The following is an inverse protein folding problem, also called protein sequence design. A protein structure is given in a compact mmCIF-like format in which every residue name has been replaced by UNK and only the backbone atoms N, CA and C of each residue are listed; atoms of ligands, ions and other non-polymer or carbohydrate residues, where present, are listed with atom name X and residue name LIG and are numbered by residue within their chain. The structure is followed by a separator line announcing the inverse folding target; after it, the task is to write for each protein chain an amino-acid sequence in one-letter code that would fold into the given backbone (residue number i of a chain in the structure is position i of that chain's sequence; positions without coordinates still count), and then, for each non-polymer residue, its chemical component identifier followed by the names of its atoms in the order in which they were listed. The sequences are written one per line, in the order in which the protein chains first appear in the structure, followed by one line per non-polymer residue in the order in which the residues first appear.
data_IF_651884758831
#
_entry.id   IF_651884758831
#
_cell.length_a   1.000
_cell.length_b   1.000
_cell.length_c   1.000
_cell.angle_alpha   90.00
_cell.angle_beta   90.00
_cell.angle_gamma   90.00
#
_symmetry.space_group_name_H-M   'P 1'
#
loop_
_entity.id
_entity.type
_entity.pdbx_description
1 polymer ?
#
# COMPACT_ATOMS: atom_id res chain seq x y z
N UNK A 1 0.34 -57.48 -53.32
CA UNK A 1 -0.38 -56.80 -52.47
C UNK A 1 -0.47 -55.76 -52.56
N UNK A 2 -0.56 -54.85 -53.45
CA UNK A 2 -1.18 -53.24 -53.68
C UNK A 2 -2.14 -52.78 -53.00
N UNK A 3 -2.32 -51.72 -51.93
CA UNK A 3 -3.00 -51.20 -51.73
C UNK A 3 -3.07 -49.96 -52.32
N UNK A 4 -4.18 -49.61 -52.89
CA UNK A 4 -4.84 -48.53 -53.65
C UNK A 4 -5.47 -47.29 -53.12
N UNK A 5 -4.80 -46.31 -52.17
CA UNK A 5 -5.33 -45.72 -50.84
C UNK A 5 -6.08 -44.46 -52.05
N UNK A 6 -7.60 -44.69 -52.15
CA UNK A 6 -8.36 -43.83 -52.73
C UNK A 6 -8.70 -42.55 -51.90
N UNK A 7 -8.04 -41.80 -52.33
CA UNK A 7 -8.45 -40.21 -51.82
C UNK A 7 -9.77 -39.80 -52.40
N UNK A 8 -10.60 -39.75 -51.74
CA UNK A 8 -11.95 -39.40 -51.56
C UNK A 8 -11.91 -37.79 -51.20
N UNK A 9 -11.53 -36.79 -52.18
CA UNK A 9 -11.65 -35.27 -52.44
C UNK A 9 -13.42 -34.62 -52.61
N UNK A 10 -13.92 -34.85 -50.87
CA UNK A 10 -15.32 -34.66 -51.17
C UNK A 10 -15.35 -33.02 -51.75
N UNK A 11 -16.13 -32.07 -51.73
CA UNK A 11 -16.08 -30.84 -51.91
C UNK A 11 -16.33 -30.13 -50.53
N UNK A 12 -17.20 -30.64 -49.69
CA UNK A 12 -18.12 -30.52 -48.83
C UNK A 12 -16.99 -30.00 -47.45
N UNK A 13 -15.76 -30.83 -47.73
CA UNK A 13 -14.90 -30.51 -46.27
C UNK A 13 -13.96 -29.42 -46.77
N UNK A 14 -14.04 -28.38 -48.30
CA UNK A 14 -13.60 -27.50 -47.96
C UNK A 14 -14.23 -26.50 -47.91
N UNK A 15 -15.22 -26.52 -47.84
CA UNK A 15 -16.27 -25.70 -47.37
C UNK A 15 -16.64 -25.34 -45.94
N UNK A 16 -16.13 -26.43 -45.10
CA UNK A 16 -16.21 -26.44 -43.81
C UNK A 16 -14.91 -26.33 -43.02
N UNK A 17 -14.02 -25.97 -43.55
CA UNK A 17 -12.59 -25.83 -43.28
C UNK A 17 -12.62 -24.10 -43.66
N UNK A 18 -12.86 -23.05 -44.36
CA UNK A 18 -13.27 -22.30 -44.96
C UNK A 18 -13.93 -21.20 -43.82
N UNK A 19 -14.98 -21.95 -43.69
CA UNK A 19 -15.53 -21.40 -42.70
C UNK A 19 -15.32 -21.45 -41.01
N UNK A 20 -14.49 -22.40 -40.98
CA UNK A 20 -13.92 -22.64 -39.36
C UNK A 20 -12.51 -21.50 -39.60
N UNK A 21 -12.08 -21.18 -40.75
CA UNK A 21 -11.26 -20.30 -40.84
C UNK A 21 -11.75 -18.80 -40.28
N UNK A 22 -13.14 -18.54 -41.14
CA UNK A 22 -13.77 -17.53 -40.92
C UNK A 22 -14.46 -17.08 -39.65
N UNK A 23 -14.45 -17.84 -38.79
CA UNK A 23 -15.09 -17.56 -37.38
C UNK A 23 -13.47 -17.22 -36.02
N UNK A 24 -12.52 -17.62 -36.85
CA UNK A 24 -11.66 -16.68 -36.21
C UNK A 24 -11.71 -15.02 -36.71
N UNK A 25 -12.70 -14.62 -36.42
CA UNK A 25 -13.20 -12.99 -36.76
C UNK A 25 -12.04 -12.55 -35.76
N UNK A 26 -11.25 -11.58 -35.81
CA UNK A 26 -10.20 -10.86 -35.37
C UNK A 26 -10.84 -10.31 -34.06
N UNK A 27 -10.76 -10.98 -33.14
CA UNK A 27 -10.55 -10.05 -31.73
C UNK A 27 -9.14 -9.23 -31.88
N UNK A 28 -9.76 -7.91 -32.75
CA UNK A 28 -8.89 -6.86 -32.42
C UNK A 28 -8.48 -6.58 -30.90
N UNK A 29 -7.32 -6.74 -30.85
CA UNK A 29 -6.64 -6.11 -29.67
C UNK A 29 -6.32 -5.12 -29.64
N UNK A 30 -7.08 -4.39 -29.03
CA UNK A 30 -7.08 -2.85 -28.56
C UNK A 30 -5.87 -2.85 -28.59
N UNK A 31 -5.26 -1.67 -29.05
CA UNK A 31 -4.02 -1.33 -28.74
C UNK A 31 -4.20 0.58 -28.91
N UNK A 32 -3.27 0.93 -27.72
CA UNK A 32 -2.25 2.47 -27.96
C UNK A 32 -1.35 3.01 -28.29
N UNK A 33 -1.02 3.77 -28.74
CA UNK A 33 0.16 4.18 -29.55
C UNK A 33 1.37 4.85 -28.13
N UNK A 34 0.56 5.35 -27.27
CA UNK A 34 1.49 6.05 -26.63
C UNK A 34 1.62 5.54 -24.87
N UNK A 35 2.31 5.76 -23.93
CA UNK A 35 2.30 4.46 -22.39
C UNK A 35 1.68 6.17 -21.57
N UNK A 36 0.56 7.27 -22.51
CA UNK A 36 0.14 7.89 -21.39
C UNK A 36 -1.35 7.66 -20.59
N UNK A 37 -1.00 7.93 -19.48
CA UNK A 37 -1.98 7.28 -18.26
C UNK A 37 -3.67 7.04 -18.30
N UNK A 38 -3.85 8.80 -19.68
CA UNK A 38 -5.55 8.33 -20.22
C UNK A 38 -5.74 7.22 -21.09
N UNK A 39 -5.14 7.25 -21.82
CA UNK A 39 -4.76 6.31 -23.04
C UNK A 39 -5.16 4.64 -22.78
N UNK A 40 -3.89 4.33 -21.44
CA UNK A 40 -3.91 2.79 -20.91
C UNK A 40 -5.52 2.83 -20.18
N UNK A 41 -5.86 3.62 -19.24
CA UNK A 41 -6.89 3.83 -18.78
C UNK A 41 -8.26 3.02 -19.77
N UNK A 42 -8.30 4.19 -20.66
CA UNK A 42 -9.73 3.90 -21.56
C UNK A 42 -9.23 2.40 -22.35
N UNK A 43 -7.85 1.89 -22.42
CA UNK A 43 -7.54 0.33 -22.98
C UNK A 43 -8.23 -0.53 -22.00
N UNK A 44 -7.68 -0.30 -20.94
CA UNK A 44 -8.47 -1.11 -19.53
C UNK A 44 -9.80 -1.07 -19.29
N UNK A 45 -10.45 0.34 -18.99
CA UNK A 45 -11.78 0.42 -18.42
C UNK A 45 -12.19 1.08 -19.81
N UNK A 46 -13.40 0.45 -20.29
CA UNK A 46 -13.79 0.64 -21.81
C UNK A 46 -15.20 2.21 -21.65
N UNK A 47 -14.63 3.12 -21.93
CA UNK A 47 -15.38 4.29 -21.73
C UNK A 47 -14.93 5.01 -20.76
N UNK A 48 -13.70 4.89 -20.13
CA UNK A 48 -13.35 5.63 -18.71
C UNK A 48 -12.84 6.95 -19.66
N UNK A 49 -13.45 7.75 -18.55
CA UNK A 49 -13.37 9.37 -18.61
C UNK A 49 -13.50 10.03 -17.45
N UNK A 50 -12.08 11.18 -17.04
CA UNK A 50 -12.39 11.83 -15.58
C UNK A 50 -13.31 12.74 -15.48
N UNK A 51 -13.85 13.55 -16.49
CA UNK A 51 -14.93 14.46 -16.87
C UNK A 51 -16.10 14.23 -16.60
N UNK A 52 -16.60 13.04 -16.58
CA UNK A 52 -17.97 12.56 -16.54
C UNK A 52 -18.66 11.57 -15.41
N UNK A 53 -18.27 11.48 -14.73
CA UNK A 53 -18.36 9.91 -13.88
C UNK A 53 -18.50 8.71 -14.29
N UNK A 54 -17.15 9.19 -15.56
CA UNK A 54 -17.08 7.51 -16.26
C UNK A 54 -15.56 6.94 -15.39
N UNK A 55 -15.27 7.47 -14.70
CA UNK A 55 -14.26 6.83 -13.27
C UNK A 55 -14.59 6.13 -12.30
N UNK A 56 -15.93 5.62 -12.25
CA UNK A 56 -16.24 4.73 -11.25
C UNK A 56 -16.65 3.36 -12.33
N UNK A 57 -15.88 2.50 -12.11
CA UNK A 57 -16.04 1.01 -12.32
C UNK A 57 -16.91 0.34 -11.56
N UNK A 58 -17.75 -0.27 -11.97
CA UNK A 58 -18.18 -1.62 -11.21
C UNK A 58 -17.78 -3.23 -11.82
N UNK A 59 -18.79 -3.73 -11.12
CA UNK A 59 -18.58 -5.43 -11.76
C UNK A 59 -19.46 -5.52 -12.92
N UNK A 60 -18.87 -6.44 -13.80
CA UNK A 60 -18.03 -7.18 -14.02
C UNK A 60 -17.17 -6.73 -14.70
N UNK A 61 -16.27 -5.59 -14.71
CA UNK A 61 -15.38 -4.98 -15.15
C UNK A 61 -14.21 -4.87 -14.73
N UNK A 62 -14.80 -4.83 -13.20
CA UNK A 62 -13.25 -5.17 -12.49
C UNK A 62 -14.04 -6.50 -11.66
N UNK A 63 -12.83 -7.45 -11.78
CA UNK A 63 -13.14 -8.82 -11.12
C UNK A 63 -11.90 -8.57 -9.68
N UNK A 64 -12.92 -7.95 -9.27
CA UNK A 64 -12.41 -7.96 -7.65
C UNK A 64 -13.41 -8.56 -6.62
N UNK A 65 -12.56 -9.33 -6.28
CA UNK A 65 -13.28 -9.33 -4.46
C UNK A 65 -13.36 -8.47 -3.21
N UNK A 66 -14.76 -8.41 -2.75
CA UNK A 66 -14.55 -7.51 -1.43
C UNK A 66 -13.59 -8.05 -0.56
N UNK A 67 -13.17 -7.48 0.38
CA UNK A 67 -12.47 -7.94 1.79
C UNK A 67 -13.51 -8.86 2.78
N UNK A 68 -12.83 -9.73 3.31
CA UNK A 68 -14.05 -10.58 3.91
C UNK A 68 -15.09 -9.93 4.41
N UNK A 69 -14.85 -9.40 4.98
CA UNK A 69 -15.41 -8.55 6.52
C UNK A 69 -16.68 -7.72 5.96
N UNK A 70 -16.77 -7.46 4.93
CA UNK A 70 -17.49 -6.91 3.82
C UNK A 70 -19.19 -7.93 3.46
N UNK A 71 -20.17 -7.60 3.81
CA UNK A 71 -21.27 -8.19 3.21
C UNK A 71 -21.51 -8.46 1.79
N UNK A 72 -21.41 -9.63 1.25
CA UNK A 72 -21.47 -10.21 -0.10
C UNK A 72 -22.97 -9.30 -0.98
N UNK A 73 -23.56 -8.85 0.02
CA UNK A 73 -24.88 -8.30 -1.18
C UNK A 73 -24.49 -6.18 -1.75
N UNK A 74 -22.90 -6.49 -0.98
CA UNK A 74 -22.65 -5.12 -1.18
C UNK A 74 -22.07 -5.20 -2.85
N UNK A 75 -22.49 -4.16 -3.23
CA UNK A 75 -22.35 -3.75 -4.55
C UNK A 75 -20.93 -2.72 -4.63
N UNK A 76 -19.63 -3.10 -5.44
CA UNK A 76 -18.42 -2.94 -5.47
C UNK A 76 -18.19 -1.86 -6.67
N UNK A 77 -18.53 -0.68 -5.93
CA UNK A 77 -18.41 0.30 -7.50
C UNK A 77 -16.82 1.20 -6.93
N UNK A 78 -16.04 1.72 -7.30
CA UNK A 78 -14.78 2.60 -7.56
C UNK A 78 -13.97 3.30 -8.24
N UNK A 79 -14.10 4.56 -7.80
CA UNK A 79 -13.99 5.43 -8.79
C UNK A 79 -12.08 5.43 -8.90
N UNK A 80 -11.86 5.22 -10.41
CA UNK A 80 -10.32 4.91 -10.75
C UNK A 80 -9.61 5.81 -11.03
N UNK A 81 -8.12 5.75 -10.59
CA UNK A 81 -7.56 6.64 -11.46
C UNK A 81 -6.14 6.40 -11.05
N UNK A 82 -5.89 6.69 -12.52
CA UNK A 82 -4.63 6.81 -13.32
C UNK A 82 -3.25 6.75 -11.50
N UNK A 83 -2.06 6.20 -11.15
CA UNK A 83 -1.08 6.62 -10.18
C UNK A 83 0.17 7.15 -10.99
N UNK A 84 0.51 5.57 -11.45
CA UNK A 84 2.06 5.85 -12.53
C UNK A 84 1.91 4.71 -13.60
N UNK A 85 2.45 5.11 -14.69
CA UNK A 85 3.09 4.34 -15.73
C UNK A 85 4.59 3.93 -15.43
N UNK A 86 5.30 2.80 -15.26
CA UNK A 86 6.43 2.50 -15.28
C UNK A 86 6.53 1.40 -16.88
N UNK A 87 7.92 1.78 -17.24
CA UNK A 87 8.51 1.01 -18.37
C UNK A 87 9.35 -0.27 -17.52
N UNK A 88 9.32 -1.25 -17.74
CA UNK A 88 10.11 -1.85 -16.88
C UNK A 88 11.01 -2.48 -18.13
N UNK A 89 10.91 -2.52 -19.23
CA UNK A 89 11.80 -2.75 -20.38
C UNK A 89 11.11 -2.33 -21.54
N UNK A 90 12.17 -2.30 -22.52
CA UNK A 90 11.83 -1.41 -24.22
C UNK A 90 10.64 -1.98 -24.58
N UNK A 91 9.79 -2.92 -24.43
CA UNK A 91 8.82 -3.86 -24.72
C UNK A 91 7.18 -3.65 -23.53
N UNK A 92 8.24 -3.63 -22.72
CA UNK A 92 6.83 -4.27 -21.47
C UNK A 92 6.80 -2.75 -20.74
N UNK A 93 5.47 -2.59 -20.42
CA UNK A 93 4.90 -1.13 -19.03
C UNK A 93 3.90 -1.92 -18.26
N UNK A 94 3.96 -1.00 -17.06
CA UNK A 94 2.84 -1.81 -16.38
C UNK A 94 2.27 0.27 -15.76
N UNK A 95 0.96 -0.45 -15.98
CA UNK A 95 -0.31 1.12 -15.28
C UNK A 95 -0.67 0.66 -13.56
N UNK A 96 -0.10 1.55 -12.73
CA UNK A 96 -0.54 1.23 -11.53
C UNK A 96 -1.88 2.49 -10.96
N UNK A 97 -3.23 1.74 -11.09
CA UNK A 97 -4.06 2.82 -10.60
C UNK A 97 -4.47 2.32 -8.84
N UNK A 98 -5.19 3.33 -8.78
CA UNK A 98 -5.92 3.35 -7.42
C UNK A 98 -7.41 3.51 -7.37
N UNK A 99 -8.06 2.45 -6.69
CA UNK A 99 -9.76 2.41 -6.67
C UNK A 99 -10.09 3.00 -5.18
N UNK A 100 -10.99 3.81 -5.58
CA UNK A 100 -11.36 4.60 -4.22
C UNK A 100 -13.22 4.15 -4.18
N UNK A 101 -13.03 3.35 -2.94
CA UNK A 101 -14.89 2.78 -2.97
C UNK A 101 -15.83 4.11 -2.76
N UNK A 102 -17.08 4.44 -3.04
CA UNK A 102 -17.98 5.14 -2.83
C UNK A 102 -18.30 4.56 -1.97
N UNK A 103 -18.45 3.43 -1.28
CA UNK A 103 -19.10 3.15 0.26
C UNK A 103 -18.14 3.40 1.27
N UNK A 104 -18.60 3.76 2.27
CA UNK A 104 -17.80 4.52 3.46
C UNK A 104 -17.30 3.07 4.31
N UNK A 105 -16.03 3.79 4.91
CA UNK A 105 -15.60 1.96 5.32
C UNK A 105 -15.02 1.58 4.64
N UNK A 106 -14.39 1.30 3.49
CA UNK A 106 -13.82 0.52 2.40
C UNK A 106 -12.42 1.34 2.54
N UNK A 107 -10.89 0.13 2.92
CA UNK A 107 -9.68 1.23 2.15
C UNK A 107 -9.67 0.97 0.67
N UNK A 108 -8.98 1.86 0.58
CA UNK A 108 -8.54 2.06 -1.03
C UNK A 108 -7.79 0.80 -1.57
N UNK A 109 -8.49 0.55 -2.47
CA UNK A 109 -7.77 -0.44 -3.93
C UNK A 109 -6.35 -0.39 -4.45
N UNK A 110 -5.56 -1.06 -4.95
CA UNK A 110 -4.79 -0.93 -5.54
C UNK A 110 -4.90 -1.96 -6.70
N UNK A 111 -4.54 -2.07 -8.08
CA UNK A 111 -4.87 -2.52 -9.24
C UNK A 111 -3.51 -2.52 -9.87
N UNK A 112 -3.03 -3.81 -10.87
CA UNK A 112 -2.13 -2.81 -11.78
C UNK A 112 -2.39 -3.91 -13.09
N UNK A 113 -1.94 -3.31 -14.44
CA UNK A 113 -2.09 -3.71 -15.71
C UNK A 113 -0.89 -3.73 -16.21
N UNK A 114 -0.52 -4.42 -17.09
CA UNK A 114 0.99 -5.04 -18.02
C UNK A 114 0.25 -4.90 -19.68
N UNK A 115 1.15 -4.02 -19.79
CA UNK A 115 1.29 -4.03 -21.80
C UNK A 115 2.11 -4.35 -22.42
N UNK A 116 2.04 -4.88 -23.52
CA UNK A 116 3.37 -5.39 -23.98
C UNK A 116 2.98 -4.18 -25.64
N UNK A 117 4.40 -4.34 -26.13
CA UNK A 117 4.64 -3.34 -27.15
C UNK A 117 4.92 -4.33 -28.36
N UNK A 118 4.22 -4.22 -29.76
CA UNK A 118 4.08 -4.95 -30.75
C UNK A 118 4.05 -3.77 -31.57
N UNK A 119 5.31 -3.62 -32.06
CA UNK A 119 5.56 -2.50 -33.29
C UNK A 119 5.19 -0.71 -32.53
N UNK A 120 4.28 -0.26 -33.18
CA UNK A 120 4.43 0.60 -32.10
C UNK A 120 3.03 0.82 -31.01
N UNK A 121 2.31 -0.26 -31.59
CA UNK A 121 1.47 -0.10 -30.39
C UNK A 121 1.03 -0.68 -29.28
N UNK A 122 0.78 -0.27 -27.90
CA UNK A 122 0.83 -1.08 -26.82
C UNK A 122 -0.49 -1.74 -26.50
N UNK A 123 -0.63 -2.97 -26.00
CA UNK A 123 -1.94 -3.65 -25.72
C UNK A 123 -1.35 -4.87 -24.11
N UNK A 124 -2.81 -4.24 -23.78
CA UNK A 124 -2.83 -5.06 -22.62
C UNK A 124 -2.74 -6.76 -22.89
N UNK A 125 -1.89 -7.15 -21.84
CA UNK A 125 -1.25 -8.39 -22.04
C UNK A 125 -2.10 -9.28 -20.30
N UNK A 126 -1.39 -8.43 -19.35
CA UNK A 126 -2.12 -9.23 -17.79
C UNK A 126 -3.03 -7.85 -16.96
N UNK A 127 -3.32 -8.56 -16.44
CA UNK A 127 -4.31 -8.06 -15.17
C UNK A 127 -4.50 -8.53 -14.01
N UNK A 128 -3.93 -7.74 -13.03
CA UNK A 128 -4.20 -8.05 -11.42
C UNK A 128 -5.38 -6.67 -10.59
N UNK A 129 -6.60 -7.44 -11.11
CA UNK A 129 -7.81 -6.06 -10.62
C UNK A 129 -7.66 -5.85 -8.97
N UNK A 130 -7.03 -6.49 -8.05
CA UNK A 130 -7.04 -6.64 -6.88
C UNK A 130 -5.32 -6.80 -6.73
N UNK A 131 -4.57 -5.92 -6.41
CA UNK A 131 -3.30 -6.28 -5.88
C UNK A 131 -3.25 -6.48 -4.60
N UNK A 132 -4.30 -5.22 -3.60
CA UNK A 132 -3.96 -5.44 -2.45
C UNK A 132 -5.14 -4.15 -1.91
N UNK A 133 -5.91 -4.45 -1.14
CA UNK A 133 -6.62 -3.36 -0.26
C UNK A 133 -5.93 -3.02 0.74
N UNK A 134 -5.98 -1.79 1.08
CA UNK A 134 -4.98 -0.96 2.41
C UNK A 134 -5.95 -1.48 3.60
N UNK A 135 -5.33 -1.37 4.36
CA UNK A 135 -5.35 -2.32 6.25
C UNK A 135 -5.95 -0.96 6.59
N UNK A 136 -7.11 -1.44 7.52
CA UNK A 136 -7.52 0.06 8.44
C UNK A 136 -8.69 0.72 7.29
N UNK A 137 -8.84 0.51 6.59
CA UNK A 137 -9.47 1.64 5.64
C UNK A 137 -8.50 2.80 5.44
N UNK A 138 -7.80 2.18 5.20
CA UNK A 138 -6.42 3.33 4.80
C UNK A 138 -6.68 3.68 3.21
N UNK A 139 -6.29 5.47 3.72
CA UNK A 139 -6.83 6.36 2.61
C UNK A 139 -5.27 6.21 2.13
N UNK A 140 -4.81 6.71 0.54
CA UNK A 140 -3.62 6.51 -0.21
C UNK A 140 -3.09 8.30 0.26
N UNK A 141 -2.06 9.10 0.93
CA UNK A 141 -1.66 10.12 1.01
C UNK A 141 -1.14 9.93 0.30
N UNK A 142 0.03 9.28 -0.39
CA UNK A 142 1.32 9.76 -1.37
C UNK A 142 1.52 8.06 -1.77
N UNK A 143 1.91 8.30 -3.49
CA UNK A 143 2.44 7.37 -3.49
C UNK A 143 4.02 7.48 -4.53
N UNK A 144 4.66 7.04 -4.58
CA UNK A 144 5.90 7.34 -5.89
C UNK A 144 6.53 6.24 -6.02
N UNK A 145 7.10 5.63 -7.18
CA UNK A 145 8.10 4.64 -7.64
C UNK A 145 9.62 5.07 -7.25
N UNK A 146 9.85 3.72 -6.93
CA UNK A 146 11.19 3.80 -6.25
C UNK A 146 12.12 2.38 -7.11
N UNK A 147 13.12 2.57 -7.51
CA UNK A 147 14.01 1.53 -7.88
C UNK A 147 14.96 0.74 -6.88
N UNK A 148 14.38 -0.62 -6.99
CA UNK A 148 14.90 -1.39 -5.89
C UNK A 148 16.58 -1.49 -6.17
N UNK A 149 16.98 -1.87 -7.06
CA UNK A 149 17.69 -2.33 -7.76
C UNK A 149 18.02 -1.62 -9.45
N UNK A 150 19.10 -1.77 -9.97
CA UNK A 150 18.92 -1.07 -11.40
C UNK A 150 17.94 -2.31 -12.71
N UNK A 151 16.31 -1.55 -12.79
CA UNK A 151 15.99 -2.49 -13.50
C UNK A 151 14.44 -2.84 -12.73
N UNK A 152 14.80 -2.65 -11.39
CA UNK A 152 13.61 -3.83 -10.24
C UNK A 152 13.28 -2.06 -9.88
N UNK A 153 11.94 -2.53 -9.85
CA UNK A 153 11.06 -1.31 -8.96
C UNK A 153 9.67 -1.84 -8.24
N UNK A 154 9.89 -0.76 -7.23
CA UNK A 154 8.14 -0.79 -6.42
C UNK A 154 7.67 0.12 -6.29
N UNK A 155 5.97 0.38 -5.83
CA UNK A 155 5.97 1.67 -5.46
C UNK A 155 5.76 1.38 -3.95
N UNK A 156 5.99 2.67 -3.66
CA UNK A 156 5.70 3.02 -2.30
C UNK A 156 4.16 3.58 -1.94
N UNK A 157 3.99 3.38 -1.34
CA UNK A 157 2.26 3.87 -0.45
C UNK A 157 3.05 4.11 0.68
N UNK A 158 2.33 5.94 0.80
CA UNK A 158 2.06 5.88 2.12
C UNK A 158 0.53 6.47 2.20
N UNK A 159 -0.05 5.56 3.49
CA UNK A 159 -1.60 5.43 3.42
C UNK A 159 -1.43 5.78 5.17
N UNK A 160 -2.96 6.39 5.08
CA UNK A 160 -3.46 6.88 6.45
C UNK A 160 -4.82 6.64 7.26
N UNK A 161 -4.72 6.13 8.14
CA UNK A 161 -6.03 6.07 8.93
C UNK A 161 -6.45 6.82 10.06
N UNK A 162 -7.67 7.90 10.44
CA UNK A 162 -7.80 8.55 11.31
C UNK A 162 -8.98 8.00 12.21
N UNK A 163 -8.74 7.57 13.41
CA UNK A 163 -8.87 6.34 14.32
C UNK A 163 -9.15 7.44 15.71
N UNK A 164 -10.42 7.97 16.40
CA UNK A 164 -10.29 8.47 17.12
C UNK A 164 -9.97 9.94 17.59
N UNK A 165 -9.58 10.54 16.60
CA UNK A 165 -9.11 11.92 16.43
C UNK A 165 -6.77 11.56 15.77
N UNK A 166 -6.35 10.12 15.99
CA UNK A 166 -5.38 9.70 15.78
C UNK A 166 -4.96 9.52 14.70
N UNK A 167 -3.91 10.09 14.04
CA UNK A 167 -3.92 10.29 12.65
C UNK A 167 -2.35 9.13 12.60
N UNK A 168 -2.92 7.98 11.97
CA UNK A 168 -1.92 6.69 11.98
C UNK A 168 -1.14 7.00 10.22
N UNK A 169 -0.39 6.77 10.20
CA UNK A 169 0.16 6.73 8.73
C UNK A 169 1.08 5.98 8.46
N UNK A 170 1.25 5.32 7.45
CA UNK A 170 2.05 3.57 7.39
C UNK A 170 3.04 3.75 5.96
N UNK A 171 3.68 3.15 5.58
CA UNK A 171 4.54 3.08 4.11
C UNK A 171 4.15 1.85 3.93
N UNK A 172 3.59 1.02 2.73
CA UNK A 172 4.05 0.21 2.04
C UNK A 172 4.58 -0.15 0.98
N UNK A 173 5.53 -1.30 0.39
CA UNK A 173 5.89 -1.51 -0.51
C UNK A 173 5.55 -2.08 -1.37
N UNK A 174 5.63 -2.37 -2.63
CA UNK A 174 4.98 -3.28 -3.28
C UNK A 174 5.94 -3.59 -4.74
N UNK A 175 6.85 -4.27 -4.76
CA UNK A 175 7.51 -4.94 -6.03
C UNK A 175 6.84 -5.26 -6.87
N UNK A 176 7.35 -4.75 -8.07
CA UNK A 176 6.40 -4.72 -9.79
C UNK A 176 7.15 -5.81 -10.35
N UNK A 177 6.81 -6.80 -10.99
CA UNK A 177 7.72 -7.75 -11.51
C UNK A 177 6.74 -7.99 -12.99
N UNK A 178 7.05 -8.95 -13.62
CA UNK A 178 6.81 -9.17 -15.10
C UNK A 178 5.32 -9.16 -15.19
N UNK A 179 5.01 -9.85 -14.61
CA UNK A 179 3.20 -9.97 -14.86
C UNK A 179 2.38 -9.79 -13.20
N UNK A 180 3.12 -9.34 -12.24
CA UNK A 180 2.35 -9.32 -10.54
C UNK A 180 2.86 -8.60 -9.81
N UNK A 181 2.43 -7.92 -9.06
CA UNK A 181 3.07 -6.96 -7.53
C UNK A 181 3.02 -8.13 -6.36
N UNK A 182 3.89 -7.75 -5.94
CA UNK A 182 3.74 -8.39 -4.70
C UNK A 182 4.66 -7.44 -3.29
N UNK A 183 3.88 -7.81 -2.61
CA UNK A 183 4.03 -6.99 -1.49
C UNK A 183 5.55 -7.21 -0.36
N UNK A 184 6.30 -5.91 -0.19
CA UNK A 184 7.73 -6.23 0.07
C UNK A 184 7.78 -6.55 1.76
N UNK A 185 6.53 -6.41 2.44
CA UNK A 185 6.40 -6.78 3.72
C UNK A 185 5.13 -7.41 4.08
N UNK A 186 5.15 -8.07 5.47
CA UNK A 186 3.81 -9.21 5.88
C UNK A 186 3.28 -8.42 5.93
N UNK A 187 1.96 -9.19 5.71
CA UNK A 187 0.32 -8.35 6.14
C UNK A 187 0.67 -8.20 7.56
N UNK A 188 -0.03 -7.06 7.58
CA UNK A 188 -0.08 -6.18 8.76
C UNK A 188 1.22 -5.86 9.68
N UNK A 189 2.58 -5.87 8.77
CA UNK A 189 3.55 -5.15 9.06
C UNK A 189 4.38 -4.18 8.36
N UNK A 190 3.15 -3.23 7.65
CA UNK A 190 3.42 -1.82 7.45
C UNK A 190 4.81 -1.23 8.17
N UNK A 191 5.58 -0.23 7.76
CA UNK A 191 6.18 0.80 8.69
C UNK A 191 5.40 1.77 8.95
N UNK A 192 5.41 2.15 10.22
CA UNK A 192 4.66 3.45 10.90
C UNK A 192 5.68 4.71 10.32
N UNK A 193 4.89 5.40 9.88
CA UNK A 193 5.45 7.07 9.62
C UNK A 193 5.44 7.71 10.54
N UNK A 194 3.82 7.93 10.99
CA UNK A 194 3.57 8.86 11.88
C UNK A 194 3.06 7.95 12.83
N UNK A 195 2.86 8.35 14.07
CA UNK A 195 2.00 7.35 15.25
C UNK A 195 1.60 8.51 16.65
N UNK A 196 0.33 9.62 16.05
CA UNK A 196 -0.12 10.06 16.85
C UNK A 196 -0.47 9.41 18.16
N UNK A 197 -0.11 8.56 18.99
CA UNK A 197 -0.86 7.87 20.18
C UNK A 197 -1.11 8.74 21.06
N UNK A 198 -2.40 8.82 21.36
CA UNK A 198 -3.63 9.04 22.28
C UNK A 198 -3.92 10.65 21.67
N UNK A 199 -4.19 10.87 21.06
CA UNK A 199 -4.88 12.48 20.42
C UNK A 199 -6.35 12.26 21.33
N UNK A 200 -6.33 12.18 22.48
CA UNK A 200 -7.54 12.40 23.46
C UNK A 200 -7.19 14.11 23.75
N UNK A 201 -8.51 14.33 24.26
CA UNK A 201 -8.24 15.93 24.78
C UNK A 201 -7.29 16.50 26.14
N UNK A 202 -6.80 15.28 26.48
CA UNK A 202 -5.60 15.41 27.70
C UNK A 202 -4.52 15.80 27.10
N UNK A 203 -3.91 14.82 25.61
CA UNK A 203 -2.82 14.99 25.15
C UNK A 203 -2.70 16.29 24.22
N UNK A 204 -3.98 16.90 24.06
CA UNK A 204 -3.92 18.06 23.09
C UNK A 204 -3.39 18.83 24.09
N UNK A 205 -4.48 18.85 25.50
CA UNK A 205 -3.58 19.64 26.74
C UNK A 205 -1.99 19.44 26.86
N UNK A 206 -1.92 18.27 26.64
CA UNK A 206 -0.10 18.18 26.91
C UNK A 206 1.00 18.94 26.15
N UNK A 207 0.56 18.95 25.05
CA UNK A 207 1.19 19.26 23.64
C UNK A 207 0.57 20.56 23.56
N UNK A 208 0.02 21.15 23.91
CA UNK A 208 -0.36 22.85 23.69
C UNK A 208 1.18 23.62 24.29
N UNK A 209 1.50 24.48 23.10
CA UNK A 209 2.69 25.40 23.71
C UNK A 209 2.17 26.35 24.27
N UNK A 210 2.63 26.15 25.62
CA UNK A 210 2.48 27.28 26.59
C UNK A 210 2.76 27.31 27.54
N UNK A 211 3.09 28.15 28.65
CA UNK A 211 3.64 28.26 29.64
C UNK A 211 2.79 27.47 31.27
N UNK A 212 2.49 26.82 31.28
CA UNK A 212 1.31 26.28 32.23
C UNK A 212 2.50 25.51 32.87
N UNK A 213 2.91 25.85 34.10
CA UNK A 213 3.53 24.47 34.92
C UNK A 213 2.30 23.73 35.00
N UNK A 214 2.56 22.58 33.91
CA UNK A 214 1.96 21.07 34.39
C UNK A 214 2.67 20.36 35.80
N UNK A 215 1.73 20.31 36.59
CA UNK A 215 1.02 20.32 38.19
C UNK A 215 1.94 18.60 38.45
N UNK A 216 2.36 18.62 39.18
CA UNK A 216 2.94 17.06 39.98
C UNK A 216 1.67 16.45 40.05
N UNK A 217 1.65 14.94 39.31
CA UNK A 217 0.45 14.32 39.79
C UNK A 217 0.93 13.65 41.50
N UNK A 218 -0.40 13.61 41.41
CA UNK A 218 -0.31 12.00 42.60
C UNK A 218 -1.18 11.53 42.36
N UNK A 219 -1.08 10.26 42.39
CA UNK A 219 -1.70 9.01 41.78
C UNK A 219 -1.83 7.56 42.95
N UNK A 220 -2.74 7.54 43.16
CA UNK A 220 -3.06 6.21 44.25
C UNK A 220 -2.64 5.39 43.43
N UNK A 221 -1.89 4.01 43.83
CA UNK A 221 -1.17 2.67 43.35
C UNK A 221 -2.52 1.98 42.58
N UNK A 222 -3.75 1.75 43.32
CA UNK A 222 -4.66 1.33 42.32
C UNK A 222 -5.19 2.24 41.04
N UNK A 223 -4.77 3.60 41.49
CA UNK A 223 -5.33 4.50 39.73
C UNK A 223 -4.50 4.37 38.82
N UNK A 224 -5.02 4.14 37.70
CA UNK A 224 -4.16 4.30 36.17
C UNK A 224 -3.01 4.93 35.73
N UNK A 225 -1.87 4.49 35.43
CA UNK A 225 -1.19 5.52 35.08
C UNK A 225 -1.20 6.61 34.32
N UNK A 226 -0.75 7.58 34.19
CA UNK A 226 -1.03 8.89 33.20
C UNK A 226 -0.51 8.49 32.25
N UNK A 227 -1.47 8.97 30.99
CA UNK A 227 -0.93 8.50 29.64
C UNK A 227 0.21 9.36 28.92
N UNK A 228 0.96 8.77 27.75
CA UNK A 228 1.91 9.09 27.08
C UNK A 228 1.81 9.74 25.64
N UNK A 229 1.88 10.93 25.33
CA UNK A 229 1.38 11.35 23.82
C UNK A 229 2.99 11.20 23.65
N UNK A 230 2.47 11.06 21.96
CA UNK A 230 3.52 10.84 21.14
C UNK A 230 3.23 12.04 19.47
N UNK A 231 4.17 12.95 19.60
CA UNK A 231 4.44 13.22 18.32
C UNK A 231 6.14 13.10 17.70
N UNK A 232 5.75 11.91 17.11
CA UNK A 232 6.57 11.85 15.82
C UNK A 232 6.24 11.85 14.28
N UNK A 233 7.60 11.98 14.05
CA UNK A 233 7.37 12.07 12.21
C UNK A 233 8.82 11.07 11.89
N UNK A 234 8.47 10.15 11.15
CA UNK A 234 9.44 9.50 10.07
C UNK A 234 9.87 9.59 9.18
N UNK A 235 10.92 9.63 8.77
CA UNK A 235 11.39 10.06 7.14
C UNK A 235 11.43 8.51 7.16
N UNK A 236 11.40 8.57 5.72
CA UNK A 236 11.99 6.72 4.92
C UNK A 236 12.74 7.04 3.56
N UNK A 237 14.32 6.62 3.16
CA UNK A 237 15.16 6.53 2.21
C UNK A 237 15.25 4.56 2.20
N UNK A 238 15.01 4.70 0.95
CA UNK A 238 15.41 3.06 0.39
C UNK A 238 17.20 3.73 -0.25
N UNK A 239 18.40 2.88 0.33
CA UNK A 239 19.04 2.85 -0.27
C UNK A 239 19.48 1.92 -1.72
N UNK A 240 20.09 2.59 -2.37
CA UNK A 240 20.30 2.22 -3.77
C UNK A 240 20.91 0.22 -3.78
N UNK A 241 20.26 -0.36 -4.04
CA UNK A 241 20.23 -2.16 -4.52
C UNK A 241 21.57 -2.10 -5.49
N UNK A 242 22.66 -3.49 -5.41
CA UNK A 242 22.88 -3.36 -6.70
C UNK A 242 22.65 -5.09 -7.29
N UNK A 243 22.82 -5.69 -6.69
CA UNK A 243 22.03 -7.10 -7.23
C UNK A 243 20.64 -7.70 -6.60
N UNK A 244 20.37 -7.15 -5.54
CA UNK A 244 19.42 -7.27 -4.91
C UNK A 244 19.05 -5.82 -3.99
N UNK A 245 17.37 -5.42 -3.84
CA UNK A 245 16.64 -4.35 -3.03
C UNK A 245 18.07 -3.87 -1.79
N UNK A 246 18.44 -2.70 -1.90
CA UNK A 246 19.32 -2.19 -0.51
C UNK A 246 18.12 -2.37 1.07
N UNK A 247 19.05 -1.96 1.66
CA UNK A 247 18.28 -1.64 3.34
C UNK A 247 17.40 -0.06 3.07
N UNK A 248 16.18 -0.46 3.55
CA UNK A 248 15.22 1.01 4.07
C UNK A 248 15.71 1.16 5.15
N UNK A 249 15.99 2.46 5.36
CA UNK A 249 16.74 3.22 6.10
C UNK A 249 15.27 4.34 6.85
N UNK A 250 14.92 4.37 7.81
CA UNK A 250 13.66 4.79 8.67
C UNK A 250 14.27 5.69 9.81
N UNK A 251 13.91 6.63 9.52
CA UNK A 251 14.52 7.74 10.54
C UNK A 251 13.47 8.63 11.10
N UNK A 252 13.19 8.53 12.65
CA UNK A 252 12.84 9.16 13.47
C UNK A 252 12.58 10.02 14.53
N UNK A 253 12.30 11.12 14.28
CA UNK A 253 12.75 12.48 14.89
C UNK A 253 11.00 13.22 16.05
N UNK A 254 11.07 13.57 16.89
CA UNK A 254 9.64 14.04 17.65
C UNK A 254 10.02 13.83 19.44
N UNK A 255 9.00 13.92 20.06
CA UNK A 255 8.89 14.34 21.57
C UNK A 255 7.71 13.03 21.75
N UNK A 256 8.22 13.20 22.79
CA UNK A 256 6.48 12.05 24.00
C UNK A 256 6.77 13.32 25.33
N UNK A 257 5.29 13.39 25.50
CA UNK A 257 4.99 14.20 26.64
C UNK A 257 4.06 13.23 27.67
N UNK A 258 4.78 13.36 28.56
CA UNK A 258 4.14 12.02 29.83
C UNK A 258 4.85 12.73 31.09
N UNK A 259 4.33 11.98 31.97
CA UNK A 259 5.02 12.17 33.48
C UNK A 259 5.75 10.98 33.77
N UNK A 260 6.94 11.06 34.59
CA UNK A 260 7.93 10.20 35.11
C UNK A 260 7.74 10.38 36.34
N UNK A 261 7.69 8.93 37.34
CA UNK A 261 7.40 8.67 38.70
C UNK A 261 8.90 9.48 39.13
N UNK A 262 8.42 10.01 39.90
CA UNK A 262 9.97 10.59 41.11
C UNK A 262 9.84 10.17 42.63
N UNK A 263 8.93 9.40 42.77
CA UNK A 263 8.61 8.85 44.27
C UNK A 263 7.35 7.96 44.69
N UNK A 264 7.56 7.06 45.27
CA UNK A 264 6.54 6.55 45.96
C UNK A 264 6.35 6.75 47.26
N UNK A 265 5.34 6.92 48.09
CA UNK A 265 5.16 7.10 49.22
C UNK A 265 3.73 5.97 49.78
N UNK A 266 4.33 5.56 51.06
CA UNK A 266 2.85 5.22 52.07
C UNK A 266 2.82 5.66 52.99
N UNK A 267 1.60 6.14 53.55
CA UNK A 267 1.13 7.25 54.73
C UNK A 267 0.85 5.88 55.71
N UNK A 268 0.91 6.74 56.78
CA UNK A 268 0.51 6.22 57.95
C UNK A 268 -0.99 4.89 57.72
N UNK A 269 -1.88 4.75 56.96
CA UNK A 269 -2.95 4.11 56.81
C UNK A 269 -2.45 3.14 56.13
N UNK A 270 -0.97 2.93 55.74
CA UNK A 270 -0.71 1.97 54.47
C UNK A 270 -1.31 2.32 53.24
N UNK A 271 -1.39 3.62 52.47
CA UNK A 271 -2.06 3.55 51.37
C UNK A 271 -0.82 4.26 50.65
N UNK A 272 -0.63 3.57 49.40
CA UNK A 272 -0.08 3.89 48.59
C UNK A 272 0.30 4.81 47.58
N UNK A 273 1.06 6.06 47.82
CA UNK A 273 0.90 7.34 46.22
C UNK A 273 1.97 7.25 45.58
N UNK A 274 1.96 7.32 43.93
CA UNK A 274 2.94 7.71 43.38
C UNK A 274 2.99 8.96 42.93
N UNK A 275 4.23 9.67 43.00
CA UNK A 275 3.93 10.95 42.57
C UNK A 275 4.95 10.89 41.03
N UNK A 276 4.14 12.26 40.17
CA UNK A 276 4.94 11.96 39.29
C UNK A 276 5.01 13.30 38.30
N UNK A 277 6.31 14.02 37.58
CA UNK A 277 6.25 15.30 37.13
C UNK A 277 6.27 14.87 35.72
N UNK A 278 5.82 16.04 35.43
CA UNK A 278 5.81 16.07 33.55
C UNK A 278 6.75 16.24 33.12
N UNK A 279 7.48 15.79 32.11
CA UNK A 279 8.48 15.68 31.10
C UNK A 279 8.00 15.55 29.62
N UNK A 280 8.93 16.36 29.00
CA UNK A 280 8.84 16.09 27.39
C UNK A 280 10.61 15.55 27.24
N UNK A 281 10.28 14.64 26.35
CA UNK A 281 11.41 13.88 25.76
C UNK A 281 11.55 13.74 24.68
N UNK A 282 12.44 14.19 23.87
CA UNK A 282 13.03 14.27 22.47
C UNK A 282 13.66 13.17 22.18
N UNK A 283 12.74 12.63 21.22
CA UNK A 283 12.71 10.95 20.79
C UNK A 283 13.48 11.25 19.53
N UNK A 284 14.79 10.58 19.06
CA UNK A 284 15.05 10.65 17.81
C UNK A 284 15.77 8.90 17.51
N UNK A 285 15.49 8.53 16.75
CA UNK A 285 16.05 7.16 16.23
C UNK A 285 15.82 6.73 14.66
N UNK A 286 16.97 5.64 14.24
CA UNK A 286 16.50 5.05 13.30
C UNK A 286 16.25 3.86 13.14
N UNK A 287 15.39 3.09 12.54
CA UNK A 287 15.34 1.78 12.39
C UNK A 287 15.91 1.80 10.82
N UNK A 288 16.73 0.46 10.63
CA UNK A 288 17.12 -0.73 9.24
C UNK A 288 16.56 -1.64 9.13
N UNK A 289 15.60 -1.68 8.07
CA UNK A 289 15.23 -2.83 7.69
C UNK A 289 15.81 -3.55 6.43
N UNK A 290 16.15 -4.77 6.11
CA UNK A 290 16.78 -5.56 5.15
C UNK A 290 16.30 -6.45 4.50
N UNK A 291 16.23 -6.45 3.28
CA UNK A 291 15.89 -7.75 2.50
C UNK A 291 16.15 -8.73 2.66
N UNK A 292 15.22 -9.73 2.95
CA UNK A 292 15.51 -11.29 3.33
C UNK A 292 15.51 -11.34 1.68
N UNK A 293 16.27 -12.45 1.23
CA UNK A 293 16.15 -13.36 -0.52
C UNK A 293 15.42 -14.49 -0.06
N UNK A 294 15.55 -15.17 1.20
CA UNK A 294 14.53 -15.98 1.26
C UNK A 294 12.95 -16.11 1.40
N UNK A 295 12.61 -15.20 2.11
CA UNK A 295 11.26 -14.64 2.19
C UNK A 295 10.97 -13.13 1.40
N UNK A 296 11.61 -13.24 0.48
CA UNK A 296 11.62 -11.88 -0.37
C UNK A 296 11.04 -10.69 0.23
N UNK A 297 10.84 -10.35 1.58
CA UNK A 297 10.75 -9.33 2.47
C UNK A 297 11.44 -8.70 2.97
N UNK A 298 10.70 -7.34 3.32
CA UNK A 298 11.64 -6.43 4.55
C UNK A 298 11.89 -6.98 5.62
N UNK A 299 12.90 -7.24 6.61
CA UNK A 299 12.63 -7.89 8.09
C UNK A 299 13.39 -7.09 8.79
N UNK A 300 12.59 -6.50 10.02
CA UNK A 300 13.77 -5.59 10.89
C UNK A 300 14.79 -6.14 11.20
N UNK A 301 16.38 -5.24 11.20
CA UNK A 301 17.37 -5.85 11.69
C UNK A 301 17.16 -5.49 13.39
N UNK A 302 17.16 -6.20 14.19
CA UNK A 302 17.16 -5.48 15.64
C UNK A 302 18.64 -4.95 15.83
N UNK A 303 18.61 -3.80 15.68
CA UNK A 303 20.38 -2.81 16.55
C UNK A 303 20.02 -3.21 17.89
N UNK A 304 20.85 -3.81 18.47
CA UNK A 304 21.57 -3.87 19.82
C UNK A 304 21.05 -2.52 20.37
N UNK A 305 20.55 -1.98 21.20
CA UNK A 305 20.44 -0.49 21.71
C UNK A 305 21.81 0.05 22.06
N UNK A 306 22.58 1.16 21.33
CA UNK A 306 23.35 1.75 21.71
C UNK A 306 23.22 2.18 22.86
N UNK A 307 24.31 1.61 24.01
CA UNK A 307 24.53 1.94 25.20
C UNK A 307 24.99 3.48 25.00
N UNK A 308 24.38 4.41 24.85
CA UNK A 308 25.48 5.66 25.47
C UNK A 308 25.74 6.14 27.15
N UNK A 309 26.83 5.91 26.71
CA UNK A 309 27.49 6.21 28.26
C UNK A 309 27.40 7.39 28.44
#
# INVERSE_FOLDING_TARGET
MQLTWRFIYSPAYAVLMLSLCMLVACARNESVQTLEQRDLMRLVFKGWDINDDKDIIRTPQLKAELPASIPSTTQLALRMHALHVQKLDADTAVLLVKGEPLASGLPNLIAAYWFKRRGEAWSLTNRQDVVEWLAANGRISKTSMVELFPGDFAMAIEHSHVEKNEVHVWLRLLRIEADKITPLFDKGQDVDLVKHVESGPECESMMRPGKGKHPRLHLHENEQDPPHCYDYLAKWELAPGIAAPGPLIVEFAGKTYGYRQVSRMTDSAGERTNSYDFVITAQKGKKKLVFDADTQKYVVVNDKPVKTK
#
